data_IF_812470964442
#
_entry.id   IF_812470964442
#
_cell.length_a   1.000
_cell.length_b   1.000
_cell.length_c   1.000
_cell.angle_alpha   90.00
_cell.angle_beta   90.00
_cell.angle_gamma   90.00
#
_symmetry.space_group_name_H-M   'P 1'
#
loop_
_entity.id
_entity.type
_entity.pdbx_description
1 polymer ?
#
# COMPACT_ATOMS: atom_id res chain seq x y z
N UNK A 1 11.55 4.96 14.23
CA UNK A 1 12.06 3.58 12.92
C UNK A 1 11.21 3.46 12.41
N UNK A 2 11.69 3.90 10.50
CA UNK A 2 10.81 4.04 9.65
C UNK A 2 11.48 2.56 9.11
N UNK A 3 10.17 1.51 8.99
CA UNK A 3 10.50 0.42 8.32
C UNK A 3 10.30 0.63 6.96
N UNK A 4 11.24 0.78 6.12
CA UNK A 4 11.60 0.51 4.94
C UNK A 4 10.28 -1.15 4.18
N UNK A 5 9.38 -1.60 3.88
CA UNK A 5 8.83 -2.31 3.47
C UNK A 5 8.87 -2.35 2.22
N UNK A 6 9.52 -3.64 1.46
CA UNK A 6 9.57 -3.63 -0.17
C UNK A 6 8.40 -3.96 -0.45
N UNK A 7 7.39 -3.13 -1.07
CA UNK A 7 6.29 -3.48 -1.12
C UNK A 7 5.69 -4.32 -2.39
N UNK A 8 6.77 -4.14 -3.28
CA UNK A 8 6.99 -4.93 -4.35
C UNK A 8 6.90 -6.55 -4.04
N UNK A 9 7.97 -6.54 -3.00
CA UNK A 9 8.40 -8.33 -2.40
C UNK A 9 6.62 -8.69 -1.49
N UNK A 10 6.07 -7.91 -1.11
CA UNK A 10 4.90 -8.22 0.20
C UNK A 10 3.95 -8.94 -0.59
N UNK A 11 3.86 -10.31 -0.42
CA UNK A 11 2.60 -11.70 -0.89
C UNK A 11 1.45 -10.78 -0.26
N UNK A 12 -0.07 -11.04 -1.08
CA UNK A 12 -1.12 -10.68 -0.66
C UNK A 12 -1.85 -11.32 -1.59
N UNK A 13 -2.80 -11.85 -0.64
CA UNK A 13 -4.36 -12.36 -0.99
C UNK A 13 -5.31 -11.88 -1.30
N UNK A 14 -5.77 -11.50 -1.96
CA UNK A 14 -6.91 -10.63 -1.95
C UNK A 14 -8.26 -11.21 -1.80
N UNK A 15 -9.14 -10.97 -2.00
CA UNK A 15 -11.12 -11.48 -0.87
C UNK A 15 -11.28 -12.23 -2.19
N UNK A 16 -10.49 -12.54 -3.38
CA UNK A 16 -11.17 -13.90 -4.10
C UNK A 16 -10.09 -15.34 -3.87
N UNK A 17 -8.91 -14.71 -2.63
CA UNK A 17 -8.34 -15.90 -2.48
C UNK A 17 -6.95 -16.01 -3.46
N UNK A 18 -6.56 -15.27 -4.49
CA UNK A 18 -5.77 -15.29 -5.27
C UNK A 18 -4.34 -14.65 -4.78
N UNK A 19 -3.25 -15.68 -4.44
CA UNK A 19 -2.11 -15.08 -4.34
C UNK A 19 -1.66 -14.59 -5.49
N UNK A 20 -0.83 -13.12 -4.59
CA UNK A 20 -0.39 -11.93 -5.70
C UNK A 20 0.75 -11.15 -4.36
N UNK A 21 1.31 -9.72 -4.94
CA UNK A 21 1.57 -9.16 -4.50
C UNK A 21 0.77 -8.02 -4.34
N UNK A 22 0.94 -7.18 -3.08
CA UNK A 22 0.25 -5.95 -3.26
C UNK A 22 0.23 -4.64 -4.26
N UNK A 23 1.62 -4.39 -5.01
CA UNK A 23 1.06 -3.76 -6.16
C UNK A 23 1.09 -4.27 -7.10
N UNK A 24 0.84 -5.91 -7.48
CA UNK A 24 0.07 -6.68 -8.61
C UNK A 24 -1.34 -5.99 -8.46
N UNK A 25 -1.98 -6.16 -6.99
CA UNK A 25 -3.25 -6.05 -6.97
C UNK A 25 -4.06 -4.72 -6.89
N UNK A 26 -3.18 -3.63 -7.04
CA UNK A 26 -3.51 -1.78 -6.83
C UNK A 26 -3.49 -1.87 -8.47
N UNK A 27 -1.94 -2.16 -9.26
CA UNK A 27 -2.18 -2.28 -10.68
C UNK A 27 -3.34 -2.54 -11.21
N UNK A 28 -4.10 -3.41 -10.99
CA UNK A 28 -5.22 -4.34 -11.66
C UNK A 28 -6.30 -3.46 -11.51
N UNK A 29 -6.20 -2.79 -9.99
CA UNK A 29 -7.59 -1.91 -9.58
C UNK A 29 -7.96 -0.66 -10.03
N UNK A 30 -9.60 -0.05 -10.33
CA UNK A 30 -9.07 0.84 -11.33
C UNK A 30 -9.14 2.06 -10.30
N UNK A 31 -9.07 3.71 -11.46
CA UNK A 31 -8.37 4.58 -10.23
C UNK A 31 -10.29 4.59 -9.95
N UNK A 32 -10.18 5.17 -8.37
CA UNK A 32 -10.91 5.43 -7.45
C UNK A 32 -11.23 7.00 -7.84
N UNK A 33 -10.35 7.70 -7.32
CA UNK A 33 -10.35 9.23 -7.90
C UNK A 33 -8.76 9.43 -8.11
N UNK A 34 -8.97 10.90 -8.94
CA UNK A 34 -7.51 11.77 -9.09
C UNK A 34 -7.51 13.29 -8.14
N UNK A 35 -6.98 13.63 -7.39
CA UNK A 35 -7.13 14.23 -6.50
C UNK A 35 -5.43 15.43 -6.66
N UNK A 36 -6.17 16.44 -6.51
CA UNK A 36 -4.79 17.47 -6.35
C UNK A 36 -4.16 17.64 -4.75
N UNK A 37 -2.92 17.39 -5.23
CA UNK A 37 -2.19 17.36 -3.57
C UNK A 37 -1.35 18.79 -3.56
N UNK A 38 -1.44 19.43 -2.46
CA UNK A 38 -0.08 20.83 -2.82
C UNK A 38 0.62 19.94 -1.50
N UNK A 39 1.90 19.84 -2.18
CA UNK A 39 3.29 19.39 -1.93
C UNK A 39 3.71 20.68 -1.48
N UNK A 40 4.41 20.43 -0.11
CA UNK A 40 4.83 21.97 0.43
C UNK A 40 6.87 22.07 -0.63
N UNK A 41 7.03 22.63 -0.28
CA UNK A 41 8.96 22.93 -0.11
C UNK A 41 9.35 22.25 0.60
N UNK A 42 10.50 21.36 0.03
CA UNK A 42 11.22 20.89 0.68
C UNK A 42 12.70 20.88 -0.20
N UNK A 43 13.91 20.46 0.44
CA UNK A 43 15.63 20.93 0.24
C UNK A 43 15.41 19.91 -0.98
N UNK A 44 14.85 19.12 -1.66
CA UNK A 44 14.80 18.47 -2.88
C UNK A 44 13.79 18.69 -3.89
N UNK A 45 12.71 19.74 -3.43
CA UNK A 45 11.32 20.09 -4.35
C UNK A 45 10.87 21.46 -4.15
N UNK A 46 11.03 22.42 -4.78
CA UNK A 46 10.08 23.58 -5.10
C UNK A 46 8.07 22.79 -4.69
N UNK A 47 7.21 23.73 -3.24
CA UNK A 47 6.61 23.48 -3.51
C UNK A 47 5.45 23.73 -4.81
N UNK A 48 4.10 22.29 -5.18
CA UNK A 48 3.86 22.59 -6.28
C UNK A 48 2.54 21.45 -5.81
N UNK A 49 1.36 21.63 -6.60
CA UNK A 49 0.56 20.97 -7.08
C UNK A 49 0.66 19.79 -7.78
N UNK A 50 0.56 18.87 -6.93
CA UNK A 50 0.49 17.32 -8.25
C UNK A 50 -0.92 16.88 -8.34
N UNK A 51 -1.12 16.71 -8.82
CA UNK A 51 -2.33 15.42 -9.60
C UNK A 51 -1.95 13.75 -9.54
N UNK A 52 -2.96 13.27 -8.09
CA UNK A 52 -2.29 11.80 -8.04
C UNK A 52 -3.52 11.02 -8.22
N UNK A 53 -3.22 9.85 -8.60
CA UNK A 53 -4.60 8.88 -9.00
C UNK A 53 -4.40 7.89 -7.62
N UNK A 54 -5.49 8.03 -6.92
CA UNK A 54 -5.91 6.97 -5.71
C UNK A 54 -6.45 5.36 -6.13
N UNK A 55 -5.70 4.71 -5.79
CA UNK A 55 -6.35 3.32 -5.59
C UNK A 55 -6.90 2.27 -4.63
N UNK A 56 -7.22 1.55 -4.29
CA UNK A 56 -7.28 0.96 -3.44
C UNK A 56 -7.77 -0.72 -3.29
N UNK A 57 -7.07 -1.68 -2.60
CA UNK A 57 -7.89 -3.06 -2.51
C UNK A 57 -8.07 -3.33 -1.28
N UNK A 58 -8.60 -4.50 -0.67
CA UNK A 58 -8.27 -4.84 0.65
C UNK A 58 -8.22 -6.66 0.06
N UNK A 59 -7.80 -7.07 1.32
CA UNK A 59 -7.39 -8.36 1.18
C UNK A 59 -6.24 -8.73 2.23
N UNK A 60 -5.49 -9.76 2.28
CA UNK A 60 -4.84 -10.66 3.57
C UNK A 60 -3.39 -10.39 3.29
N UNK A 61 -2.94 -9.83 4.21
CA UNK A 61 -1.19 -10.18 4.49
C UNK A 61 -0.94 -11.55 5.58
N UNK A 62 -0.05 -12.67 4.65
CA UNK A 62 0.19 -13.65 5.52
C UNK A 62 1.18 -13.02 6.61
N UNK A 63 1.66 -13.34 7.91
CA UNK A 63 2.16 -13.20 8.58
C UNK A 63 3.61 -14.04 8.59
N UNK A 64 4.43 -13.90 8.12
CA UNK A 64 5.60 -14.76 8.53
C UNK A 64 6.55 -14.40 9.21
N UNK A 65 6.81 -14.81 10.75
CA UNK A 65 7.42 -14.18 11.20
C UNK A 65 8.16 -15.40 12.39
N UNK A 66 9.10 -15.59 11.97
CA UNK A 66 10.20 -16.21 12.78
C UNK A 66 10.46 -15.93 14.34
N UNK A 67 10.41 -13.87 14.01
CA UNK A 67 10.28 -13.74 15.69
C UNK A 67 9.09 -13.48 16.56
N UNK A 68 7.92 -13.82 16.03
CA UNK A 68 6.68 -14.27 17.00
C UNK A 68 6.53 -15.12 17.28
N UNK A 69 6.84 -16.29 16.78
CA UNK A 69 6.79 -18.12 17.07
C UNK A 69 7.80 -18.45 17.53
N UNK A 70 9.57 -17.56 17.57
CA UNK A 70 10.87 -18.35 18.33
C UNK A 70 11.22 -19.19 17.11
N UNK A 71 12.13 -19.55 17.61
CA UNK A 71 13.52 -19.83 16.79
C UNK A 71 13.24 -21.54 16.11
N UNK A 72 12.65 -22.11 17.33
CA UNK A 72 12.46 -23.55 17.57
C UNK A 72 10.90 -24.27 18.16
N UNK A 73 10.21 -23.49 17.43
CA UNK A 73 8.55 -24.35 17.38
C UNK A 73 8.50 -25.61 16.70
N UNK A 74 8.68 -26.34 16.85
CA UNK A 74 8.66 -27.75 15.87
C UNK A 74 7.49 -27.82 15.49
N UNK A 75 6.18 -27.28 16.45
CA UNK A 75 4.86 -26.60 15.67
C UNK A 75 4.55 -25.59 14.66
N UNK A 76 5.37 -25.76 13.91
CA UNK A 76 5.68 -24.23 13.24
C UNK A 76 5.17 -24.37 11.86
N UNK A 77 4.86 -25.94 11.64
CA UNK A 77 3.76 -26.33 10.53
C UNK A 77 1.85 -26.31 10.76
N UNK A 78 1.83 -25.73 11.95
CA UNK A 78 0.28 -25.51 12.21
C UNK A 78 0.21 -23.94 12.24
N UNK A 79 1.13 -22.96 12.54
CA UNK A 79 1.18 -21.52 12.79
C UNK A 79 1.35 -20.87 11.22
N UNK A 80 1.64 -21.53 9.76
CA UNK A 80 1.44 -20.75 8.99
C UNK A 80 0.55 -20.07 7.77
N UNK A 81 -0.74 -20.14 8.79
CA UNK A 81 -1.85 -20.15 8.18
C UNK A 81 -2.51 -18.47 8.63
N UNK A 82 -1.78 -17.71 9.66
CA UNK A 82 -2.24 -15.74 10.46
C UNK A 82 -1.98 -15.18 9.15
N UNK A 83 -3.34 -14.78 8.88
CA UNK A 83 -3.32 -13.27 7.60
C UNK A 83 -3.60 -12.20 8.74
N UNK A 84 -3.29 -11.16 8.47
CA UNK A 84 -4.17 -9.75 8.40
C UNK A 84 -4.71 -8.99 7.59
N UNK A 85 -6.22 -9.17 7.90
CA UNK A 85 -6.93 -7.80 6.72
C UNK A 85 -6.39 -6.59 6.93
N UNK A 86 -5.69 -6.55 5.55
CA UNK A 86 -5.83 -4.61 5.41
C UNK A 86 -6.23 -4.31 4.33
N UNK A 87 -6.62 -3.01 4.12
CA UNK A 87 -6.36 -2.10 3.29
C UNK A 87 -5.30 -1.78 2.94
N UNK A 88 -5.00 -1.36 1.17
CA UNK A 88 -3.87 -1.30 0.80
C UNK A 88 -4.16 0.12 -0.26
N UNK A 89 -3.51 1.43 -0.08
CA UNK A 89 -4.25 2.61 -1.17
C UNK A 89 -2.85 2.88 -2.12
N UNK A 90 -3.05 2.58 -2.94
CA UNK A 90 -2.17 3.43 -3.66
C UNK A 90 -2.37 5.40 -4.03
N UNK A 91 -1.14 5.63 -4.08
CA UNK A 91 -1.05 6.81 -4.36
C UNK A 91 -0.32 7.19 -5.38
N UNK A 92 -0.45 7.54 -6.41
CA UNK A 92 0.79 8.13 -7.61
C UNK A 92 0.61 9.32 -8.55
N UNK A 93 1.52 10.31 -8.87
CA UNK A 93 1.17 11.32 -10.02
C UNK A 93 1.30 11.09 -11.25
N UNK A 94 0.46 11.41 -11.78
CA UNK A 94 0.20 11.62 -13.19
C UNK A 94 0.59 13.03 -13.78
N UNK A 95 1.36 13.00 -15.06
CA UNK A 95 2.53 12.49 -14.48
C UNK A 95 3.20 13.98 -14.14
N UNK A 96 4.50 13.65 -13.69
CA UNK A 96 5.33 14.26 -12.41
C UNK A 96 5.90 15.26 -13.90
N UNK A 97 6.09 16.41 -13.39
CA UNK A 97 6.97 17.57 -14.25
C UNK A 97 8.42 17.08 -14.70
N UNK A 98 8.80 17.30 -15.39
CA UNK A 98 10.45 16.96 -15.89
C UNK A 98 11.35 17.32 -15.32
N UNK A 99 11.92 16.01 -14.86
CA UNK A 99 13.65 15.96 -13.65
C UNK A 99 12.90 15.84 -12.56
N UNK A 100 11.57 16.11 -11.83
CA UNK A 100 11.34 15.81 -10.93
C UNK A 100 11.02 14.38 -11.08
N UNK A 101 11.34 13.64 -9.49
CA UNK A 101 10.79 12.23 -9.30
C UNK A 101 9.11 12.33 -8.59
N UNK A 102 8.75 11.50 -9.38
CA UNK A 102 7.45 11.38 -8.71
C UNK A 102 6.69 11.04 -7.73
N UNK A 103 5.70 11.70 -7.26
CA UNK A 103 5.20 11.30 -5.74
C UNK A 103 4.18 9.81 -6.08
N UNK A 104 5.01 8.70 -5.40
CA UNK A 104 4.06 7.36 -5.18
C UNK A 104 4.77 6.90 -4.01
N UNK A 105 3.52 6.43 -3.45
CA UNK A 105 3.44 5.63 -2.47
C UNK A 105 2.34 4.51 -1.99
N UNK A 106 2.79 4.10 -1.09
CA UNK A 106 1.46 3.01 -1.40
C UNK A 106 1.04 2.95 0.47
N UNK A 107 0.11 3.26 0.73
CA UNK A 107 -0.60 3.08 2.53
C UNK A 107 -1.32 1.66 3.06
N UNK A 108 -0.78 0.94 4.15
CA UNK A 108 -1.10 -0.30 4.19
C UNK A 108 -2.15 0.14 5.83
N UNK A 109 -3.27 -0.01 6.04
CA UNK A 109 -4.00 0.43 7.01
C UNK A 109 -4.86 -0.78 7.36
N UNK A 110 -5.70 -0.77 8.41
CA UNK A 110 -6.54 -2.05 9.33
C UNK A 110 -7.60 -1.27 8.87
N UNK A 111 -8.28 -0.09 8.19
CA UNK A 111 -9.43 1.19 8.09
C UNK A 111 -9.93 0.38 6.53
N UNK A 112 -11.54 0.48 6.77
CA UNK A 112 -11.62 0.08 5.15
C UNK A 112 -11.67 1.27 4.42
N UNK A 113 -11.22 1.07 3.41
CA UNK A 113 -11.05 1.92 1.93
C UNK A 113 -11.66 1.39 0.70
N UNK A 114 -12.85 1.18 0.69
CA UNK A 114 -13.68 0.58 -0.28
C UNK A 114 -14.29 1.81 -1.43
N UNK A 115 -14.48 3.05 -1.38
CA UNK A 115 -14.98 4.00 -1.81
C UNK A 115 -13.76 5.13 -1.96
N UNK A 116 -13.91 6.49 -2.88
CA UNK A 116 -13.13 7.18 -3.22
C UNK A 116 -12.85 8.35 -1.81
N UNK A 117 -13.78 8.31 -1.27
CA UNK A 117 -13.84 9.11 -0.37
C UNK A 117 -12.93 8.97 1.28
N UNK A 118 -13.12 7.59 1.46
CA UNK A 118 -12.99 6.78 2.58
C UNK A 118 -10.96 6.60 2.30
N UNK A 119 -10.77 6.63 0.70
CA UNK A 119 -9.24 6.38 0.67
C UNK A 119 -8.78 7.94 0.13
N UNK A 120 -9.52 9.04 -0.08
CA UNK A 120 -8.87 10.17 0.26
C UNK A 120 -8.87 10.75 1.60
N UNK A 121 -9.73 10.55 2.73
CA UNK A 121 -9.33 11.08 3.95
C UNK A 121 -8.01 10.43 4.77
N UNK A 122 -7.81 9.24 3.88
CA UNK A 122 -6.87 8.88 3.99
C UNK A 122 -5.30 8.70 3.80
N UNK A 123 -5.34 9.86 2.51
CA UNK A 123 -4.17 10.76 1.96
C UNK A 123 -3.88 12.08 2.62
N UNK A 124 -5.29 12.72 2.63
CA UNK A 124 -5.01 14.01 3.00
C UNK A 124 -4.26 13.88 4.02
#
# INVERSE_FOLDING_TARGET
MKLYINLYSLRYIDEKGKKTTVQTALSKTPILKTIALTLPKNQQRVARTAYVDIRSTSGWLPIRNNLVYGPTNKDASRHIHEKVHVSAISVKEQPPPEGIAPVEWVLLTNLTATDAFEAEEKVN
#
